data_IF_082260535214
#
_entry.id   IF_082260535214
#
_cell.length_a   1.000
_cell.length_b   1.000
_cell.length_c   1.000
_cell.angle_alpha   90.00
_cell.angle_beta   90.00
_cell.angle_gamma   90.00
#
_symmetry.space_group_name_H-M   'P 1'
#
loop_
_entity.id
_entity.type
_entity.pdbx_description
1 polymer ?
#
# COMPACT_ATOMS: atom_id res chain seq x y z
N UNK A 1 -17.84 2.59 5.46
CA UNK A 1 -15.99 2.18 4.40
C UNK A 1 -16.21 2.24 3.16
N UNK A 2 -15.27 2.52 2.12
CA UNK A 2 -15.02 2.29 0.83
C UNK A 2 -15.90 1.40 0.72
N UNK A 3 -16.52 0.90 -0.84
CA UNK A 3 -17.30 -0.55 -1.64
C UNK A 3 -15.46 -1.21 -1.88
N UNK A 4 -15.59 -2.51 -1.85
CA UNK A 4 -14.75 -3.12 -2.81
C UNK A 4 -14.41 -2.68 -4.05
N UNK A 5 -15.34 -2.56 -4.96
CA UNK A 5 -15.10 -1.75 -5.99
C UNK A 5 -14.26 -0.68 -6.33
N UNK A 6 -14.99 0.67 -5.25
CA UNK A 6 -14.28 1.76 -5.28
C UNK A 6 -12.56 1.56 -4.31
N UNK A 7 -12.11 0.47 -4.27
CA UNK A 7 -10.64 -0.35 -3.45
C UNK A 7 -10.17 -0.21 -4.79
N UNK A 8 -10.69 -1.02 -5.03
CA UNK A 8 -10.27 -1.49 -6.46
C UNK A 8 -10.11 -0.36 -7.80
N UNK A 9 -11.13 -0.06 -7.52
CA UNK A 9 -10.40 1.09 -8.96
C UNK A 9 -9.44 2.29 -8.70
N UNK A 10 -9.20 2.58 -7.03
CA UNK A 10 -8.27 3.34 -6.44
C UNK A 10 -6.91 2.82 -6.26
N UNK A 11 -7.08 1.13 -6.13
CA UNK A 11 -5.48 0.59 -6.25
C UNK A 11 -5.24 0.71 -8.05
N UNK A 12 -6.25 0.30 -8.90
CA UNK A 12 -5.54 0.56 -10.57
C UNK A 12 -5.46 1.75 -10.35
N UNK A 13 -5.74 2.65 -10.13
CA UNK A 13 -5.25 4.03 -10.35
C UNK A 13 -3.91 4.20 -9.95
N UNK A 14 -3.22 3.82 -9.02
CA UNK A 14 -2.26 3.47 -8.45
C UNK A 14 -0.98 2.82 -9.01
N UNK A 15 -1.61 1.50 -9.03
CA UNK A 15 -0.66 0.16 -10.01
C UNK A 15 -0.22 0.40 -11.30
N UNK A 16 -1.13 1.03 -11.98
CA UNK A 16 -1.35 1.47 -13.44
C UNK A 16 0.20 2.56 -13.60
N UNK A 17 0.43 3.35 -12.69
CA UNK A 17 1.36 4.22 -12.79
C UNK A 17 2.48 3.46 -12.46
N UNK A 18 2.96 2.65 -12.01
CA UNK A 18 3.97 1.93 -11.11
C UNK A 18 4.78 1.36 -12.37
N UNK A 19 6.12 1.43 -12.15
CA UNK A 19 7.43 0.72 -13.16
C UNK A 19 6.96 -0.64 -12.97
N UNK A 20 8.18 -1.96 -13.83
CA UNK A 20 8.37 -3.13 -13.59
C UNK A 20 8.48 -3.47 -12.08
N UNK A 21 9.82 -3.27 -11.68
CA UNK A 21 10.32 -3.40 -10.54
C UNK A 21 8.90 -3.07 -9.24
N UNK A 22 8.53 -1.42 -9.42
CA UNK A 22 7.86 -1.49 -8.42
C UNK A 22 6.31 -2.93 -8.41
N UNK A 23 6.53 -2.78 -9.60
CA UNK A 23 5.10 -3.87 -9.38
C UNK A 23 5.52 -5.46 -9.26
N UNK A 24 6.65 -5.97 -9.39
CA UNK A 24 7.33 -6.95 -8.83
C UNK A 24 7.24 -6.93 -7.12
N UNK A 25 7.06 -5.73 -6.72
CA UNK A 25 7.55 -5.47 -5.11
C UNK A 25 5.95 -5.35 -4.74
N UNK A 26 4.81 -4.98 -5.34
CA UNK A 26 3.68 -5.00 -4.71
C UNK A 26 3.07 -6.22 -5.20
N UNK A 27 3.51 -6.84 -6.59
CA UNK A 27 2.67 -7.97 -6.29
C UNK A 27 2.73 -9.01 -5.73
N UNK A 28 4.35 -9.22 -4.89
CA UNK A 28 4.94 -9.68 -4.23
C UNK A 28 4.07 -10.18 -2.93
N UNK A 29 2.88 -10.72 -2.72
CA UNK A 29 2.09 -10.49 -1.31
C UNK A 29 3.09 -11.62 -0.43
N UNK A 30 3.14 -12.63 -0.74
CA UNK A 30 3.49 -13.89 0.41
C UNK A 30 5.01 -14.20 0.37
N UNK A 31 5.43 -14.26 1.73
CA UNK A 31 6.98 -14.28 2.05
C UNK A 31 7.66 -12.86 2.41
N UNK A 32 8.70 -12.86 3.05
CA UNK A 32 9.81 -11.77 2.64
C UNK A 32 10.05 -11.07 1.55
N UNK A 33 9.86 -9.90 1.87
CA UNK A 33 10.20 -8.90 0.53
C UNK A 33 11.28 -7.87 1.20
N UNK A 34 12.43 -7.38 0.67
CA UNK A 34 13.63 -6.56 0.60
C UNK A 34 13.46 -5.45 -0.53
N UNK A 35 12.70 -3.93 -0.26
CA UNK A 35 13.08 -3.45 -1.82
C UNK A 35 14.30 -2.12 -1.05
N UNK A 36 15.39 -2.59 -2.00
CA UNK A 36 16.43 -1.19 -2.28
C UNK A 36 16.03 -0.25 -2.99
N UNK A 37 15.86 1.01 -2.43
CA UNK A 37 15.60 1.83 -3.69
C UNK A 37 16.44 3.26 -3.02
N UNK A 38 16.58 4.31 -4.11
CA UNK A 38 17.31 5.30 -3.40
C UNK A 38 16.68 6.76 -3.59
N UNK A 39 16.57 8.20 -3.16
CA UNK A 39 16.03 8.92 -2.72
C UNK A 39 14.99 9.31 -3.75
N UNK A 40 13.53 9.81 -3.69
CA UNK A 40 12.39 10.17 -4.83
C UNK A 40 11.72 8.76 -5.67
N UNK A 41 12.18 7.85 -5.09
CA UNK A 41 11.79 6.58 -6.28
C UNK A 41 10.63 5.63 -5.65
N UNK A 42 9.89 6.57 -5.36
CA UNK A 42 8.66 6.31 -5.28
C UNK A 42 8.44 5.27 -4.01
N UNK A 43 9.41 4.73 -3.06
CA UNK A 43 9.12 4.08 -1.66
C UNK A 43 7.89 3.84 -0.88
N UNK A 44 7.30 5.12 -0.18
CA UNK A 44 6.16 4.85 0.40
C UNK A 44 4.64 4.84 -0.40
N UNK A 45 4.58 4.83 -1.94
CA UNK A 45 3.55 4.83 -3.12
C UNK A 45 4.01 3.12 -2.86
N UNK A 46 4.76 2.34 -2.96
CA UNK A 46 5.12 0.79 -3.21
C UNK A 46 4.33 0.30 -2.07
N UNK A 47 4.85 0.85 -0.83
CA UNK A 47 4.81 0.49 0.46
C UNK A 47 2.96 0.13 0.48
N UNK A 48 2.18 1.57 0.17
CA UNK A 48 0.66 1.56 0.26
C UNK A 48 -0.14 1.24 -0.79
N UNK A 49 0.41 1.07 -1.77
CA UNK A 49 -0.03 0.10 -3.12
C UNK A 49 0.37 -1.53 -2.81
N UNK A 50 1.13 -2.08 -2.12
CA UNK A 50 1.29 -3.39 -1.87
C UNK A 50 0.35 -4.26 -0.83
N UNK A 51 0.36 -2.90 0.45
CA UNK A 51 -0.70 -3.31 1.08
C UNK A 51 -2.01 -3.28 0.67
N UNK A 52 -2.45 -2.51 -0.29
CA UNK A 52 -3.38 -2.38 -0.70
C UNK A 52 -3.97 -3.80 -1.42
N UNK A 53 -3.08 -4.29 -2.03
CA UNK A 53 -2.75 -5.43 -2.64
C UNK A 53 -3.29 -6.72 -2.14
N UNK A 54 -2.58 -6.67 -0.70
CA UNK A 54 -2.75 -7.38 0.44
C UNK A 54 -4.18 -8.19 0.61
N UNK A 55 -5.15 -6.48 0.87
CA UNK A 55 -6.18 -6.47 1.28
C UNK A 55 -6.91 -6.93 0.31
N UNK A 56 -6.95 -6.73 -0.99
CA UNK A 56 -7.77 -6.90 -2.11
C UNK A 56 -7.92 -8.53 -2.53
N UNK A 57 -6.98 -9.08 -2.32
CA UNK A 57 -6.50 -10.23 -2.95
C UNK A 57 -6.23 -11.33 -1.79
N UNK A 58 -6.45 -11.15 0.01
CA UNK A 58 -6.71 -11.71 0.70
C UNK A 58 -7.83 -11.58 1.38
N UNK A 59 -7.75 -12.85 2.67
CA UNK A 59 -8.69 -12.66 3.64
C UNK A 59 -8.33 -11.99 4.68
N UNK A 60 -6.79 -11.38 4.51
CA UNK A 60 -6.48 -10.17 5.30
C UNK A 60 -7.34 -9.11 5.80
N UNK A 61 -7.47 -8.64 7.03
CA UNK A 61 -8.36 -7.60 7.67
C UNK A 61 -6.95 -6.31 7.76
N UNK A 62 -7.47 -5.57 7.58
CA UNK A 62 -6.59 -4.19 7.78
C UNK A 62 -5.98 -3.95 8.90
N UNK A 63 -6.85 -4.55 10.36
CA UNK A 63 -6.05 -4.63 11.59
C UNK A 63 -5.08 -5.63 11.77
N UNK A 64 -4.99 -7.03 10.98
CA UNK A 64 -3.29 -7.69 10.73
C UNK A 64 -2.39 -7.27 10.63
N UNK A 65 -2.16 -5.82 9.83
CA UNK A 65 -1.17 -5.52 8.98
C UNK A 65 -0.65 -4.46 9.94
N UNK A 66 0.68 -4.48 10.29
CA UNK A 66 1.56 -3.22 11.29
C UNK A 66 2.41 -2.88 9.79
N UNK A 67 2.02 -1.02 9.96
CA UNK A 67 3.05 -0.19 9.23
C UNK A 67 3.75 0.63 10.24
N UNK A 68 5.21 0.42 9.90
CA UNK A 68 6.26 1.34 10.91
C UNK A 68 6.95 2.10 9.84
N UNK A 69 7.66 3.40 10.76
CA UNK A 69 8.34 4.73 10.19
C UNK A 69 8.86 5.12 10.63
N UNK A 70 9.99 5.65 10.67
CA UNK A 70 10.94 6.49 12.04
C UNK A 70 10.36 7.63 12.87
N UNK A 71 9.00 8.53 11.58
CA UNK A 71 8.95 10.02 12.46
C UNK A 71 7.07 9.73 12.14
N UNK A 72 6.82 10.57 12.99
CA UNK A 72 5.61 11.17 12.93
C UNK A 72 4.81 11.62 11.64
N UNK A 73 5.73 12.31 10.81
CA UNK A 73 5.17 12.85 9.60
C UNK A 73 5.04 11.90 8.45
N UNK A 74 6.26 10.67 8.72
CA UNK A 74 5.75 9.54 8.14
C UNK A 74 4.48 8.59 8.31
N UNK A 75 4.77 8.66 9.50
CA UNK A 75 2.88 7.60 10.15
C UNK A 75 1.91 8.68 9.36
N UNK A 76 1.66 9.60 9.36
CA UNK A 76 0.73 10.71 9.03
C UNK A 76 0.81 10.46 7.00
N UNK A 77 2.08 10.67 6.58
CA UNK A 77 2.02 10.64 5.44
C UNK A 77 1.86 9.02 4.56
N UNK A 78 1.45 8.15 5.49
CA UNK A 78 1.26 6.92 5.00
C UNK A 78 0.31 6.54 5.47
N UNK A 79 -0.50 7.11 6.65
CA UNK A 79 -2.26 6.62 6.77
C UNK A 79 -2.50 7.40 5.86
N UNK A 80 -2.52 8.63 5.32
CA UNK A 80 -3.33 10.02 4.39
C UNK A 80 -3.18 8.83 3.03
N UNK A 81 -2.22 8.30 2.70
CA UNK A 81 -2.03 7.56 1.54
C UNK A 81 -3.00 6.08 1.52
N UNK A 82 -2.99 5.20 2.50
CA UNK A 82 -3.94 4.70 3.04
C UNK A 82 -5.38 4.45 3.15
N UNK A 83 -5.70 5.78 3.65
CA UNK A 83 -6.80 6.47 3.67
C UNK A 83 -7.83 6.33 2.37
N UNK A 84 -6.74 6.13 1.32
CA UNK A 84 -7.63 6.47 -0.22
C UNK A 84 -8.36 5.24 -0.18
N UNK A 85 -7.46 4.39 0.13
CA UNK A 85 -7.67 2.67 -0.25
C UNK A 85 -8.53 2.23 0.28
N UNK A 86 -8.55 2.31 2.26
CA UNK A 86 -9.49 1.62 2.58
C UNK A 86 -9.97 2.68 3.82
N UNK A 87 -10.03 3.65 2.97
CA UNK A 87 -10.72 4.87 4.25
C UNK A 87 -10.56 4.17 5.89
N UNK A 88 -12.13 4.84 6.53
CA UNK A 88 -11.39 5.08 7.85
C UNK A 88 -10.71 3.86 8.77
N UNK A 89 -10.27 2.34 7.85
CA UNK A 89 -9.63 1.21 8.69
C UNK A 89 -8.27 1.44 8.40
N UNK A 90 -7.31 2.99 7.67
CA UNK A 90 -6.47 3.18 7.95
C UNK A 90 -5.80 3.85 9.24
N UNK A 91 -6.89 3.68 9.92
CA UNK A 91 -6.84 4.80 11.51
C UNK A 91 -6.58 3.29 12.76
#
# INVERSE_FOLDING_TARGET
MPTTEQQKQQFNKVYTQLNNEQKMAVDAIEGPVMVIAGPGTGKTQILSARIGKILLETDTQPENILCLTYTDAGTLAMRKRLMNFIGPDAY
#
